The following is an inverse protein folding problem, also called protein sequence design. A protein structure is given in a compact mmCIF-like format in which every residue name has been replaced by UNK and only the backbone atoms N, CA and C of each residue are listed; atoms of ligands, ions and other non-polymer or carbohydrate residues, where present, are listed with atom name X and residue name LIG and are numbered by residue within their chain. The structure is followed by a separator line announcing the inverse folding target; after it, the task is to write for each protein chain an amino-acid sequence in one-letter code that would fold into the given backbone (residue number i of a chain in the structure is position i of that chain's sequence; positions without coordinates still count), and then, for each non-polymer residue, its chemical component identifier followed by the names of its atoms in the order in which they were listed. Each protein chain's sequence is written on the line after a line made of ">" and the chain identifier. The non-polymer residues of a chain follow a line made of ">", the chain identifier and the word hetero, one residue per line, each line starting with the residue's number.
data_IF_237378020586
#
_entry.id   IF_237378020586
#
_cell.length_a   1.000
_cell.length_b   1.000
_cell.length_c   1.000
_cell.angle_alpha   90.00
_cell.angle_beta   90.00
_cell.angle_gamma   90.00
#
_symmetry.space_group_name_H-M   'P 1'
#
loop_
_entity.id
_entity.type
_entity.pdbx_description
1 polymer ?
#
# COMPACT_ATOMS: atom_id res chain seq x y z
N UNK A 1 23.11 58.38 -35.72
CA UNK A 1 22.11 57.54 -36.26
C UNK A 1 21.11 57.64 -34.89
N UNK A 2 19.89 58.09 -35.48
CA UNK A 2 19.18 57.94 -33.75
C UNK A 2 18.31 56.63 -34.10
N UNK A 3 18.58 55.40 -33.46
CA UNK A 3 17.82 54.52 -33.81
C UNK A 3 16.50 54.50 -32.94
N UNK A 4 15.12 54.06 -34.10
CA UNK A 4 13.82 54.83 -33.60
C UNK A 4 13.67 53.38 -32.72
N UNK A 5 13.62 53.83 -31.44
CA UNK A 5 12.88 52.93 -30.81
C UNK A 5 11.40 52.77 -30.57
N UNK A 6 11.08 51.43 -30.77
CA UNK A 6 9.34 51.05 -31.06
C UNK A 6 8.66 50.79 -29.77
N UNK A 7 8.10 51.47 -29.11
CA UNK A 7 7.40 51.26 -27.61
C UNK A 7 6.55 49.79 -27.72
N UNK A 8 6.56 49.23 -26.66
CA UNK A 8 6.05 48.09 -26.52
C UNK A 8 4.34 47.96 -26.53
N UNK A 9 3.39 47.94 -27.08
CA UNK A 9 2.34 47.64 -27.23
C UNK A 9 1.59 47.90 -25.77
N UNK A 10 0.55 47.92 -25.12
CA UNK A 10 0.13 47.65 -23.93
C UNK A 10 -0.55 46.43 -24.05
N UNK A 11 -1.29 46.53 -25.60
CA UNK A 11 -1.84 44.33 -26.32
C UNK A 11 -0.52 43.88 -25.86
N UNK A 12 0.30 44.07 -26.02
CA UNK A 12 1.35 42.64 -26.37
C UNK A 12 1.72 42.24 -24.95
N UNK A 13 1.90 43.77 -23.66
CA UNK A 13 2.03 43.00 -22.68
C UNK A 13 1.04 41.58 -22.00
N UNK A 14 -0.07 42.30 -22.38
CA UNK A 14 -1.61 41.67 -22.05
C UNK A 14 -1.54 40.21 -22.18
N UNK A 15 -0.88 39.92 -23.49
CA UNK A 15 -0.77 38.80 -24.47
C UNK A 15 0.39 38.16 -23.72
N UNK A 16 1.29 38.92 -23.56
CA UNK A 16 2.32 37.64 -22.82
C UNK A 16 2.17 37.59 -21.76
N UNK A 17 1.12 38.14 -20.50
CA UNK A 17 1.43 38.03 -19.75
C UNK A 17 0.22 36.83 -19.47
N UNK A 18 -0.76 36.96 -20.18
CA UNK A 18 -1.56 35.76 -20.43
C UNK A 18 -0.97 34.27 -20.96
N UNK A 19 -0.44 34.49 -21.96
CA UNK A 19 0.41 33.09 -21.92
C UNK A 19 0.64 32.75 -20.99
N UNK A 20 1.79 33.65 -20.32
CA UNK A 20 2.58 32.97 -19.13
C UNK A 20 1.14 32.15 -18.00
N UNK A 21 0.75 32.64 -17.92
CA UNK A 21 -0.24 32.71 -16.65
C UNK A 21 -0.97 31.02 -17.14
N UNK A 22 -1.65 31.24 -18.47
CA UNK A 22 -1.92 29.68 -18.80
C UNK A 22 -0.66 28.64 -18.85
N UNK A 23 0.48 29.14 -19.29
CA UNK A 23 1.64 28.07 -19.55
C UNK A 23 2.08 27.34 -17.56
N UNK A 24 1.95 28.38 -16.53
CA UNK A 24 2.11 28.14 -14.90
C UNK A 24 1.44 27.45 -14.66
N UNK A 25 -0.12 28.00 -14.73
CA UNK A 25 -1.19 26.39 -14.54
C UNK A 25 -1.14 25.07 -15.45
N UNK A 26 -0.98 25.35 -16.65
CA UNK A 26 -0.83 23.57 -17.11
C UNK A 26 0.38 22.94 -16.46
N UNK A 27 1.48 23.82 -16.02
CA UNK A 27 2.56 22.99 -15.73
C UNK A 27 2.21 22.59 -14.08
N UNK A 28 1.70 23.18 -13.42
CA UNK A 28 1.37 23.15 -12.07
C UNK A 28 0.33 21.57 -12.19
N UNK A 29 0.16 21.65 -13.18
CA UNK A 29 -1.34 20.60 -13.17
C UNK A 29 -0.36 19.20 -13.23
N UNK A 30 0.34 19.26 -14.11
CA UNK A 30 1.50 18.13 -14.26
C UNK A 30 2.34 18.01 -13.55
N UNK A 31 2.45 18.67 -12.24
CA UNK A 31 3.66 18.37 -11.29
C UNK A 31 2.23 17.59 -9.91
N UNK A 32 0.99 17.77 -9.60
CA UNK A 32 0.02 16.96 -9.28
C UNK A 32 -0.54 15.80 -9.65
N UNK A 33 -0.49 15.53 -11.10
CA UNK A 33 -0.38 14.35 -11.41
C UNK A 33 0.93 13.84 -11.10
N UNK A 34 2.45 14.06 -11.45
CA UNK A 34 3.28 13.17 -11.62
C UNK A 34 3.58 13.00 -9.07
N UNK A 35 3.08 13.85 -9.08
CA UNK A 35 2.98 13.89 -7.60
C UNK A 35 2.11 12.80 -6.74
N UNK A 36 0.70 12.51 -7.38
CA UNK A 36 -0.17 11.27 -7.32
C UNK A 36 0.50 10.20 -7.84
N UNK A 37 0.60 10.27 -8.96
CA UNK A 37 1.91 8.73 -9.57
C UNK A 37 2.66 7.86 -8.52
N UNK A 38 3.36 8.90 -8.36
CA UNK A 38 4.74 8.66 -7.43
C UNK A 38 4.35 8.28 -5.97
N UNK A 39 2.76 8.70 -5.00
CA UNK A 39 2.45 8.17 -4.01
C UNK A 39 2.18 6.96 -4.17
N UNK A 40 1.27 6.99 -5.04
CA UNK A 40 0.72 5.31 -5.68
C UNK A 40 1.46 4.46 -5.98
N UNK A 41 2.50 4.52 -6.57
CA UNK A 41 3.59 3.80 -6.76
C UNK A 41 4.55 3.56 -5.55
N UNK A 42 4.80 4.51 -4.36
CA UNK A 42 5.43 4.33 -3.31
C UNK A 42 4.79 2.99 -2.44
N UNK A 43 3.49 3.56 -2.26
CA UNK A 43 1.84 2.85 -1.06
C UNK A 43 2.81 1.70 -2.21
N UNK A 44 1.66 0.81 -3.23
CA UNK A 44 2.55 -0.43 -3.94
C UNK A 44 3.16 -0.82 -3.76
N UNK A 45 5.12 0.04 -3.53
CA UNK A 45 5.61 -0.70 -3.53
C UNK A 45 5.84 -0.94 -1.91
N UNK A 46 5.56 -0.30 -1.21
CA UNK A 46 4.88 -0.61 0.56
C UNK A 46 4.33 -1.82 0.88
N UNK A 47 3.48 -2.24 -0.05
CA UNK A 47 2.36 -3.45 0.12
C UNK A 47 2.92 -4.18 -0.52
N UNK A 48 3.89 -4.43 -1.56
CA UNK A 48 4.69 -5.69 -1.63
C UNK A 48 5.79 -6.14 -0.62
N UNK A 49 6.41 -4.91 -0.12
CA UNK A 49 7.22 -5.29 0.93
C UNK A 49 6.77 -5.93 2.17
N UNK A 50 5.67 -5.25 2.65
CA UNK A 50 4.93 -6.13 3.86
C UNK A 50 4.06 -6.92 3.03
N UNK A 51 3.99 -7.47 2.09
CA UNK A 51 2.95 -8.61 1.81
C UNK A 51 4.72 -9.87 1.73
N UNK A 52 5.68 -9.73 1.07
CA UNK A 52 6.84 -10.32 1.00
C UNK A 52 7.64 -10.58 2.66
N UNK A 53 7.46 -9.93 3.40
CA UNK A 53 7.67 -10.20 5.37
C UNK A 53 6.91 -10.98 5.66
N UNK A 54 5.46 -10.84 5.30
CA UNK A 54 4.50 -12.16 6.01
C UNK A 54 4.77 -13.28 4.93
N UNK A 55 4.83 -13.23 4.13
CA UNK A 55 5.34 -14.74 3.10
C UNK A 55 6.65 -15.31 3.82
N UNK A 56 7.43 -15.01 3.69
CA UNK A 56 9.03 -14.77 4.28
C UNK A 56 8.66 -15.83 5.88
N UNK A 57 7.86 -15.20 6.31
CA UNK A 57 7.78 -15.33 8.06
C UNK A 57 6.84 -16.58 8.20
N UNK A 58 5.97 -16.93 7.34
CA UNK A 58 5.13 -18.06 6.94
C UNK A 58 6.05 -18.98 6.01
N UNK A 59 6.81 -18.84 5.77
CA UNK A 59 7.79 -20.08 4.89
C UNK A 59 8.83 -20.49 6.42
N UNK A 60 8.95 -19.86 7.30
CA UNK A 60 10.02 -20.00 7.96
C UNK A 60 8.69 -21.12 9.06
N UNK A 61 7.70 -20.72 9.13
CA UNK A 61 6.40 -21.57 10.29
C UNK A 61 5.75 -22.07 9.77
N UNK A 62 5.55 -22.77 8.52
CA UNK A 62 5.19 -23.69 8.03
C UNK A 62 3.76 -24.21 8.61
N UNK A 63 4.51 -24.93 9.92
CA UNK A 63 2.85 -26.07 10.42
C UNK A 63 1.77 -25.19 11.18
N UNK A 64 2.50 -23.84 10.81
CA UNK A 64 1.11 -22.77 11.67
C UNK A 64 0.31 -21.91 10.35
N UNK A 65 0.35 -22.34 9.03
CA UNK A 65 -0.51 -21.50 7.96
C UNK A 65 -2.02 -21.08 8.59
N UNK A 66 -2.41 -22.14 8.86
CA UNK A 66 -3.78 -21.49 9.08
C UNK A 66 -3.99 -20.82 10.34
N UNK A 67 -3.25 -20.84 11.25
CA UNK A 67 -2.96 -19.85 12.40
C UNK A 67 -2.57 -18.07 11.82
N UNK A 68 -1.63 -18.01 10.93
CA UNK A 68 -1.69 -16.62 10.32
C UNK A 68 -3.21 -16.06 9.41
N UNK A 69 -3.75 -17.00 8.85
CA UNK A 69 -4.76 -16.63 8.33
C UNK A 69 -5.77 -16.23 9.26
N UNK A 70 -6.06 -16.60 10.54
CA UNK A 70 -6.97 -16.48 11.52
C UNK A 70 -6.41 -15.18 11.92
N UNK A 71 -5.18 -15.19 12.83
CA UNK A 71 -4.58 -14.26 13.34
C UNK A 71 -4.38 -12.77 12.81
N UNK A 72 -4.27 -12.61 11.19
CA UNK A 72 -4.93 -11.35 10.26
C UNK A 72 -5.90 -11.25 10.80
N UNK A 73 -6.54 -12.02 10.12
CA UNK A 73 -8.07 -11.69 9.42
C UNK A 73 -9.16 -11.66 11.09
N UNK A 74 -8.72 -11.90 12.06
CA UNK A 74 -9.19 -11.48 13.80
C UNK A 74 -8.69 -10.42 14.21
N UNK A 75 -7.48 -10.04 13.92
CA UNK A 75 -6.45 -9.38 14.37
C UNK A 75 -6.13 -9.14 15.81
N UNK A 76 -5.44 -10.67 15.88
CA UNK A 76 -4.97 -11.40 17.13
C UNK A 76 -3.48 -10.92 17.42
N UNK A 77 -3.26 -10.55 18.56
CA UNK A 77 -2.02 -9.64 19.50
C UNK A 77 -1.49 -10.77 20.29
N UNK A 78 -0.08 -10.89 19.89
CA UNK A 78 0.57 -11.93 21.26
C UNK A 78 2.27 -11.09 20.90
N UNK A 79 2.94 -10.92 22.23
CA UNK A 79 3.55 -9.70 22.66
C UNK A 79 4.99 -10.35 23.31
N UNK A 80 4.64 -11.51 23.89
CA UNK A 80 5.75 -12.72 25.06
C UNK A 80 6.53 -13.20 24.15
N UNK A 81 6.46 -13.18 23.03
CA UNK A 81 7.30 -14.22 22.24
C UNK A 81 9.07 -13.64 22.17
N UNK A 82 8.92 -12.38 22.21
CA UNK A 82 10.42 -11.28 22.62
C UNK A 82 10.78 -11.58 24.14
N UNK A 83 12.34 -12.34 24.65
CA UNK A 83 12.40 -12.32 26.05
C UNK A 83 12.44 -11.26 25.96
N UNK A 84 11.93 -10.64 27.03
CA UNK A 84 12.80 -8.99 28.06
C UNK A 84 14.29 -9.09 28.52
N UNK A 85 15.25 -8.36 28.40
CA UNK A 85 16.55 -8.54 28.46
C UNK A 85 16.98 -8.82 29.43
N UNK A 86 16.21 -9.39 30.80
CA UNK A 86 17.09 -10.47 31.68
C UNK A 86 16.10 -11.68 32.26
N UNK A 87 15.64 -12.23 31.64
CA UNK A 87 14.90 -13.57 31.85
C UNK A 87 14.80 -14.42 30.44
N UNK A 88 14.76 -15.53 30.40
CA UNK A 88 14.25 -16.75 29.82
C UNK A 88 13.22 -16.10 28.69
N UNK A 89 14.09 -16.43 27.16
CA UNK A 89 12.81 -16.51 25.99
C UNK A 89 12.06 -17.58 26.73
N UNK A 90 10.53 -17.29 26.37
CA UNK A 90 9.74 -18.34 26.47
C UNK A 90 10.01 -19.16 24.99
N UNK A 91 9.80 -20.61 25.43
CA UNK A 91 9.86 -20.57 23.83
C UNK A 91 8.12 -20.70 23.47
N UNK A 92 7.74 -20.30 22.02
CA UNK A 92 6.85 -20.03 21.52
C UNK A 92 6.43 -21.29 20.61
N UNK A 93 5.35 -21.43 20.70
CA UNK A 93 4.82 -22.52 19.66
C UNK A 93 5.11 -22.16 18.48
N UNK A 94 4.71 -22.57 17.51
CA UNK A 94 4.14 -22.14 15.97
C UNK A 94 3.13 -21.21 16.22
N UNK A 95 1.52 -21.58 16.98
CA UNK A 95 0.90 -20.70 17.19
C UNK A 95 1.11 -19.22 17.28
N UNK A 96 1.97 -19.36 18.78
CA UNK A 96 2.58 -18.25 19.13
C UNK A 96 3.28 -16.92 18.49
N UNK A 97 3.84 -17.94 17.76
CA UNK A 97 4.72 -17.17 16.93
C UNK A 97 3.75 -16.36 15.54
N UNK A 98 2.80 -17.40 15.26
CA UNK A 98 2.22 -16.96 13.73
C UNK A 98 1.55 -15.36 14.53
N UNK A 99 0.56 -15.55 15.93
CA UNK A 99 0.08 -14.42 16.14
C UNK A 99 0.67 -12.94 16.65
N UNK A 100 2.60 -13.09 17.08
CA UNK A 100 3.34 -12.32 17.25
C UNK A 100 3.64 -12.09 15.55
N UNK A 101 3.75 -12.87 14.67
CA UNK A 101 4.32 -12.22 13.44
C UNK A 101 3.05 -11.58 12.50
N UNK A 102 1.64 -11.76 13.33
CA UNK A 102 0.71 -11.12 12.57
C UNK A 102 0.57 -9.78 13.58
N UNK A 103 0.92 -9.64 14.47
CA UNK A 103 1.22 -8.58 15.64
C UNK A 103 2.09 -6.86 14.65
N UNK A 104 3.17 -7.81 14.65
CA UNK A 104 4.54 -7.19 13.80
C UNK A 104 3.91 -6.56 12.26
N UNK A 105 3.28 -7.85 11.53
CA UNK A 105 2.67 -7.07 10.08
C UNK A 105 1.96 -6.19 10.35
N UNK A 106 1.00 -6.28 10.76
CA UNK A 106 -0.65 -5.40 11.10
C UNK A 106 -0.40 -4.13 11.64
N UNK A 107 0.63 -4.12 12.51
CA UNK A 107 0.95 -2.64 13.14
C UNK A 107 1.68 -2.12 12.29
N UNK A 108 2.46 -2.26 11.46
CA UNK A 108 3.24 -1.87 10.47
C UNK A 108 2.56 -1.63 9.12
N UNK A 109 1.45 -2.67 8.76
CA UNK A 109 0.67 -2.06 7.64
C UNK A 109 -0.22 -0.93 8.04
N UNK A 110 -0.72 -0.56 9.38
CA UNK A 110 -1.40 -0.12 9.85
C UNK A 110 -0.73 1.67 10.31
N UNK A 111 0.40 1.87 9.93
CA UNK A 111 1.48 2.36 10.21
C UNK A 111 1.39 3.52 8.58
N UNK A 112 1.04 2.62 7.68
CA UNK A 112 1.58 2.81 5.96
C UNK A 112 0.07 3.56 5.80
N UNK A 113 -0.85 3.43 6.71
CA UNK A 113 -2.47 3.25 6.22
C UNK A 113 -2.89 2.25 5.34
N UNK A 114 -2.74 1.04 5.19
CA UNK A 114 -2.65 -0.07 4.61
C UNK A 114 -3.46 -1.13 6.09
N UNK A 115 -4.70 -2.21 4.45
CA UNK A 115 -5.18 -3.18 5.59
C UNK A 115 -4.67 -4.16 4.49
N UNK A 116 -4.83 -5.05 5.67
CA UNK A 116 -4.47 -6.88 5.05
C UNK A 116 -5.63 -7.74 5.84
N UNK A 117 -6.07 -8.60 4.51
CA UNK A 117 -6.60 -9.43 4.65
C UNK A 117 -6.07 -10.74 3.95
N UNK A 118 -6.27 -12.33 4.66
CA UNK A 118 -5.89 -13.75 4.19
C UNK A 118 -7.49 -13.88 4.06
N UNK A 119 -7.53 -14.54 2.49
CA UNK A 119 -8.24 -15.21 1.98
C UNK A 119 -8.15 -16.12 1.19
N UNK A 120 -8.76 -17.39 1.02
CA UNK A 120 -8.47 -18.51 -0.34
C UNK A 120 -8.36 -16.89 -2.01
N UNK A 121 -7.38 -17.64 -2.74
CA UNK A 121 -7.41 -16.95 -3.53
C UNK A 121 -8.75 -17.39 -4.60
N UNK A 122 -9.04 -16.09 -5.49
CA UNK A 122 -10.28 -16.57 -6.73
C UNK A 122 -10.02 -17.12 -7.57
N UNK A 123 -10.80 -18.18 -8.12
CA UNK A 123 -10.17 -19.23 -9.03
C UNK A 123 -9.12 -20.29 -8.80
N UNK A 124 -8.62 -20.49 -7.30
CA UNK A 124 -7.66 -21.38 -6.74
C UNK A 124 -7.79 -21.83 -5.25
N UNK A 125 -7.13 -22.65 -5.25
CA UNK A 125 -7.83 -23.33 -3.85
C UNK A 125 -6.17 -22.92 -2.95
N UNK A 126 -5.25 -22.17 -3.12
CA UNK A 126 -4.18 -21.17 -2.74
C UNK A 126 -4.79 -20.48 -1.64
N UNK A 127 -3.67 -19.99 -0.72
CA UNK A 127 -4.26 -18.34 -0.32
C UNK A 127 -3.69 -17.38 -0.25
N UNK A 128 -4.43 -16.63 -0.69
CA UNK A 128 -3.95 -14.90 -1.23
C UNK A 128 -3.84 -13.70 0.15
N UNK A 129 -2.87 -13.30 0.04
CA UNK A 129 -2.69 -12.08 0.97
C UNK A 129 -3.10 -10.63 0.15
N UNK A 130 -4.33 -10.16 0.57
CA UNK A 130 -4.43 -8.85 -0.40
C UNK A 130 -4.64 -7.90 0.83
N UNK A 131 -3.76 -6.51 0.30
CA UNK A 131 -3.49 -5.45 0.95
C UNK A 131 -4.07 -4.28 -0.21
N UNK A 132 -4.82 -3.52 1.16
CA UNK A 132 -5.30 -2.46 0.66
C UNK A 132 -4.60 -1.14 0.72
N UNK A 133 -5.45 0.20 0.27
CA UNK A 133 -4.81 1.22 0.92
C UNK A 133 -5.90 2.30 0.14
N UNK A 134 -5.40 3.81 0.69
CA UNK A 134 -6.34 4.59 0.07
C UNK A 134 -7.86 4.61 0.30
N UNK A 135 -8.61 4.43 -1.08
CA UNK A 135 -9.74 4.52 -1.15
C UNK A 135 -10.31 3.07 -1.21
N UNK A 136 -9.68 2.05 -1.54
CA UNK A 136 -10.35 0.52 -1.28
C UNK A 136 -10.09 -0.14 -0.13
N UNK A 137 -11.02 -0.52 0.52
CA UNK A 137 -11.20 -1.20 1.48
C UNK A 137 -11.89 -2.17 1.16
N UNK A 138 -11.08 -3.23 2.28
CA UNK A 138 -11.30 -4.71 2.30
C UNK A 138 -11.72 -5.83 3.12
N UNK A 139 -12.33 -6.08 3.82
CA UNK A 139 -12.45 -7.23 4.95
C UNK A 139 -12.25 -8.41 4.68
N UNK A 140 -12.52 -9.43 5.48
CA UNK A 140 -12.08 -10.80 5.42
C UNK A 140 -13.02 -11.64 4.59
N UNK A 141 -14.52 -11.14 5.02
CA UNK A 141 -15.53 -11.72 4.50
C UNK A 141 -16.11 -10.85 2.89
N UNK A 142 -15.35 -9.27 2.56
CA UNK A 142 -15.43 -8.93 1.52
C UNK A 142 -14.14 -7.97 0.70
N UNK A 143 -14.05 -8.84 -0.16
CA UNK A 143 -13.04 -8.30 -1.57
C UNK A 143 -13.07 -7.66 -2.62
N UNK A 144 -14.63 -7.29 -2.69
CA UNK A 144 -15.13 -6.95 -3.82
C UNK A 144 -14.52 -5.54 -5.13
N UNK A 145 -14.15 -4.43 -3.85
CA UNK A 145 -13.98 -3.02 -3.86
C UNK A 145 -11.99 -3.53 -4.67
N UNK A 146 -11.26 -4.40 -4.36
CA UNK A 146 -9.92 -5.00 -4.89
C UNK A 146 -10.06 -5.37 -6.14
N UNK A 147 -10.48 -6.83 -6.15
CA UNK A 147 -10.67 -8.11 -7.07
C UNK A 147 -12.44 -8.20 -7.11
N UNK A 148 -12.65 -9.00 -8.46
CA UNK A 148 -13.69 -9.55 -8.48
C UNK A 148 -13.42 -10.04 -9.62
N UNK A 149 -14.00 -11.44 -9.33
CA UNK A 149 -13.87 -12.81 -10.54
C UNK A 149 -11.98 -13.02 -10.93
N UNK A 150 -11.35 -12.68 -10.12
CA UNK A 150 -9.75 -12.87 -10.60
C UNK A 150 -9.08 -11.49 -11.18
N UNK A 151 -10.10 -10.53 -11.16
CA UNK A 151 -9.76 -9.49 -12.02
C UNK A 151 -9.71 -8.14 -11.32
N UNK A 152 -8.84 -7.08 -11.42
CA UNK A 152 -8.59 -6.60 -10.28
C UNK A 152 -10.00 -5.54 -10.95
N UNK A 153 -10.51 -4.40 -10.08
CA UNK A 153 -11.35 -3.96 -10.43
C UNK A 153 -10.91 -2.30 -10.71
N UNK A 154 -11.17 -1.67 -11.51
CA UNK A 154 -10.69 -0.59 -12.49
C UNK A 154 -10.51 0.85 -11.40
N UNK A 155 -9.11 1.45 -11.13
CA UNK A 155 -9.18 2.36 -9.93
C UNK A 155 -9.03 1.74 -8.57
N UNK A 156 -9.19 0.52 -8.45
CA UNK A 156 -8.33 -0.12 -6.61
C UNK A 156 -6.96 0.03 -6.56
N UNK A 157 -6.62 0.35 -5.52
CA UNK A 157 -5.78 0.74 -4.68
C UNK A 157 -5.57 -0.55 -4.07
N UNK A 158 -4.71 -1.86 -4.50
CA UNK A 158 -4.69 -3.03 -3.52
C UNK A 158 -3.34 -3.88 -4.50
N UNK A 159 -3.03 -4.81 -3.30
CA UNK A 159 -2.33 -5.73 -3.99
C UNK A 159 -2.97 -7.00 -3.90
N UNK A 160 -2.32 -7.64 -4.86
CA UNK A 160 -2.89 -9.02 -4.22
C UNK A 160 -1.65 -10.27 -4.57
N UNK A 161 -1.12 -10.89 -3.24
CA UNK A 161 -0.12 -11.69 -3.19
C UNK A 161 -0.71 -13.16 -2.75
N UNK A 162 0.30 -14.42 -4.25
CA UNK A 162 0.19 -15.76 -3.64
C UNK A 162 0.33 -16.13 -2.45
N UNK A 163 0.20 -16.69 -1.67
CA UNK A 163 0.99 -16.86 -0.28
C UNK A 163 1.69 -18.77 -0.43
N UNK A 164 0.76 -19.54 -0.23
CA UNK A 164 0.87 -21.23 -0.19
C UNK A 164 -0.49 -21.62 -1.08
#
# INVERSE_FOLDING_TARGET
>A
MIKSQYGVGLMEVLVALFILAVGVVGFSVLQLRALQAMTEATDRTMAMTVARDLTDRMRINRLALNHYVTAINTKQSETGCLGSSSTYVPACDGQKIAKYDATQILSKAESLGQTIVMKQCEGSSRTCIYIAWGKTAITKDDISTCMANGVYKAGAQCLVMEAY
#
